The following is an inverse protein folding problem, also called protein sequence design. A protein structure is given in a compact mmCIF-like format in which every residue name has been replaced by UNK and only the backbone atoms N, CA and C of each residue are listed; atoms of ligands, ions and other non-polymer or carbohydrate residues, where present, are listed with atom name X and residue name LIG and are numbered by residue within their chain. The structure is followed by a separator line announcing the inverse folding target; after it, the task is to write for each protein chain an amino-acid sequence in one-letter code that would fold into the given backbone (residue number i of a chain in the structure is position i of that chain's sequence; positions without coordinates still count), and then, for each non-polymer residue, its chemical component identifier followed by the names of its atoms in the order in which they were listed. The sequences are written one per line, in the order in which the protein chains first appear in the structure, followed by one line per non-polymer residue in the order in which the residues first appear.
data_IF_981364803998
#
_entry.id   IF_981364803998
#
_cell.length_a   1.000
_cell.length_b   1.000
_cell.length_c   1.000
_cell.angle_alpha   90.00
_cell.angle_beta   90.00
_cell.angle_gamma   90.00
#
_symmetry.space_group_name_H-M   'P 1'
#
loop_
_entity.id
_entity.type
_entity.pdbx_description
1 polymer ?
#
# COMPACT_ATOMS: atom_id res chain seq x y z
N UNK A 1 -6.50 8.10 -13.26
CA UNK A 1 -5.92 7.25 -13.74
C UNK A 1 -6.04 7.19 -15.45
N UNK A 2 -5.65 8.19 -15.72
CA UNK A 2 -5.71 8.36 -17.66
C UNK A 2 -4.83 7.50 -18.42
N UNK A 3 -5.77 6.94 -19.29
CA UNK A 3 -5.25 6.20 -20.49
C UNK A 3 -4.49 5.88 -20.94
N UNK A 4 -3.54 5.12 -19.98
CA UNK A 4 -2.10 4.47 -20.32
C UNK A 4 -2.34 2.68 -20.15
N UNK A 5 -3.55 2.45 -19.49
CA UNK A 5 -4.16 0.96 -19.30
C UNK A 5 -5.15 1.09 -20.20
N UNK A 6 -5.90 2.24 -20.93
CA UNK A 6 -6.36 1.82 -22.24
C UNK A 6 -6.07 1.25 -23.40
N UNK A 7 -5.04 1.19 -23.62
CA UNK A 7 -4.50 0.46 -24.97
C UNK A 7 -3.29 -0.59 -24.51
N UNK A 8 -3.39 -1.54 -25.48
CA UNK A 8 -2.13 -2.63 -25.57
C UNK A 8 -1.13 -2.37 -25.15
N UNK A 9 -0.21 -2.73 -24.80
CA UNK A 9 1.02 -2.14 -24.21
C UNK A 9 2.17 -3.33 -24.52
N UNK A 10 3.82 -3.31 -24.69
CA UNK A 10 4.43 -4.06 -24.07
C UNK A 10 4.27 -4.56 -22.88
N UNK A 11 4.72 -5.67 -22.40
CA UNK A 11 4.83 -6.30 -21.09
C UNK A 11 5.72 -5.66 -20.20
N UNK A 12 5.53 -5.66 -18.87
CA UNK A 12 6.26 -4.53 -18.45
C UNK A 12 7.76 -5.04 -18.01
N UNK A 13 8.47 -4.47 -18.33
CA UNK A 13 10.25 -5.11 -17.96
C UNK A 13 10.33 -5.35 -16.46
N UNK A 14 11.02 -6.05 -16.40
CA UNK A 14 11.78 -6.15 -15.32
C UNK A 14 13.03 -5.69 -14.73
N UNK A 15 13.18 -4.46 -14.17
CA UNK A 15 14.58 -3.41 -14.21
C UNK A 15 15.13 -3.87 -12.87
N UNK A 16 16.10 -4.40 -13.39
CA UNK A 16 17.25 -5.34 -12.03
C UNK A 16 17.67 -4.06 -11.11
N UNK A 17 17.44 -4.72 -9.67
CA UNK A 17 18.22 -3.72 -8.94
C UNK A 17 19.78 -3.67 -9.33
N UNK A 18 20.36 -2.16 -9.47
CA UNK A 18 21.75 -1.72 -9.86
C UNK A 18 22.06 -0.40 -8.88
N UNK A 19 22.05 -0.64 -7.78
CA UNK A 19 22.59 0.51 -6.99
C UNK A 19 23.99 0.97 -7.00
N UNK A 20 23.49 2.61 -7.22
CA UNK A 20 24.91 3.32 -7.35
C UNK A 20 24.72 4.40 -6.25
N UNK A 21 25.55 4.09 -5.67
CA UNK A 21 26.10 5.45 -4.16
C UNK A 21 26.99 6.47 -4.79
N UNK A 22 26.95 6.89 -5.86
CA UNK A 22 26.87 8.00 -6.18
C UNK A 22 25.45 8.87 -6.21
N UNK A 23 24.36 7.61 -6.81
CA UNK A 23 23.48 8.71 -7.09
C UNK A 23 22.27 8.72 -6.21
N UNK A 24 22.65 8.01 -4.69
CA UNK A 24 22.36 8.48 -3.50
C UNK A 24 22.58 9.55 -2.67
N UNK A 25 23.87 9.75 -2.45
CA UNK A 25 24.93 10.91 -2.04
C UNK A 25 24.41 12.24 -2.54
N UNK A 26 24.00 12.22 -4.63
CA UNK A 26 23.29 13.11 -5.10
C UNK A 26 21.67 13.69 -4.63
N UNK A 27 21.16 12.62 -4.28
CA UNK A 27 19.66 12.91 -4.13
C UNK A 27 19.54 12.88 -2.40
N UNK A 28 20.32 12.46 -1.63
CA UNK A 28 19.76 12.44 0.05
C UNK A 28 20.13 13.44 0.50
N UNK A 29 20.69 15.32 0.15
CA UNK A 29 21.20 15.92 0.03
C UNK A 29 19.04 17.11 -0.19
N UNK A 30 19.18 16.40 -1.27
CA UNK A 30 17.91 17.06 -1.83
C UNK A 30 16.85 16.84 -1.05
N UNK A 31 16.56 15.43 -0.73
CA UNK A 31 15.38 14.54 -0.67
C UNK A 31 14.44 15.77 0.76
N UNK A 32 14.56 16.56 1.62
CA UNK A 32 13.98 17.30 2.19
C UNK A 32 12.76 17.96 1.44
N UNK A 33 13.75 18.77 0.44
CA UNK A 33 13.30 20.01 -0.41
C UNK A 33 12.26 19.66 -1.05
N UNK A 34 13.04 18.02 -1.47
CA UNK A 34 11.72 17.33 -2.54
C UNK A 34 10.70 17.23 -1.63
N UNK A 35 10.76 16.70 -0.63
CA UNK A 35 9.46 16.53 0.40
C UNK A 35 8.37 17.36 0.46
N UNK A 36 9.63 18.20 0.61
CA UNK A 36 8.37 19.66 1.38
C UNK A 36 7.55 20.46 0.21
N UNK A 37 8.47 20.57 -1.06
CA UNK A 37 7.89 20.64 -2.15
C UNK A 37 6.59 19.97 -2.79
N UNK A 38 6.89 18.54 -2.41
CA UNK A 38 5.98 17.27 -2.96
C UNK A 38 4.76 16.81 -2.33
N UNK A 39 5.14 16.92 -0.94
CA UNK A 39 4.10 16.33 -0.10
C UNK A 39 3.39 17.53 0.77
N UNK A 40 2.74 17.31 1.63
CA UNK A 40 1.98 18.09 3.10
C UNK A 40 3.39 17.63 4.09
N UNK A 41 4.25 17.27 4.29
CA UNK A 41 5.37 16.24 4.68
C UNK A 41 6.53 17.71 5.37
N UNK A 42 5.89 18.40 6.67
CA UNK A 42 6.57 19.31 7.10
C UNK A 42 7.74 18.39 8.34
N UNK A 43 7.32 17.54 9.10
CA UNK A 43 8.16 16.94 9.98
C UNK A 43 8.42 15.83 9.84
N UNK A 44 9.53 15.08 9.96
CA UNK A 44 9.60 13.82 10.32
C UNK A 44 9.96 12.85 11.85
N UNK A 45 9.05 12.58 12.92
CA UNK A 45 9.32 12.31 14.10
C UNK A 45 10.15 10.49 14.03
N UNK A 46 11.07 10.32 14.67
CA UNK A 46 11.22 8.93 14.58
C UNK A 46 11.75 8.26 16.66
N UNK A 47 11.01 7.04 16.36
CA UNK A 47 11.01 6.90 18.20
C UNK A 47 11.67 5.09 17.94
N UNK A 48 12.18 5.04 18.91
CA UNK A 48 13.41 3.73 19.25
C UNK A 48 14.22 3.53 17.95
N UNK A 49 15.01 4.51 18.10
CA UNK A 49 16.00 3.93 16.43
C UNK A 49 17.40 3.43 17.17
N UNK A 50 17.64 3.48 18.28
CA UNK A 50 18.87 3.05 18.97
C UNK A 50 18.32 1.63 18.55
N UNK A 51 17.15 0.18 18.53
CA UNK A 51 16.69 -0.89 17.93
C UNK A 51 17.26 -1.18 16.78
N UNK A 52 17.06 -0.32 15.63
CA UNK A 52 17.60 -0.30 14.24
C UNK A 52 18.82 -0.02 14.00
N UNK A 53 19.57 0.83 15.06
CA UNK A 53 21.37 0.90 15.04
C UNK A 53 21.76 -0.15 15.47
N UNK A 54 21.57 -0.49 16.46
CA UNK A 54 21.84 -2.18 16.89
C UNK A 54 22.11 -2.84 15.88
N UNK A 55 20.28 -3.50 15.48
CA UNK A 55 20.18 -4.69 14.13
C UNK A 55 21.32 -4.03 12.95
N UNK A 56 21.53 -3.01 12.70
CA UNK A 56 22.47 -2.56 11.42
C UNK A 56 23.63 -2.77 11.93
N UNK A 57 24.22 -2.71 13.28
CA UNK A 57 25.13 -2.99 13.29
C UNK A 57 25.57 -4.66 13.45
N UNK A 58 24.74 -5.24 13.91
CA UNK A 58 24.38 -6.85 13.85
C UNK A 58 24.81 -7.49 12.33
N UNK A 59 23.82 -6.48 11.40
CA UNK A 59 24.04 -6.86 10.03
C UNK A 59 25.51 -7.01 8.91
N UNK A 60 25.95 -5.47 9.57
CA UNK A 60 27.00 -5.17 8.84
C UNK A 60 28.06 -5.85 9.38
N UNK A 61 27.97 -6.17 11.06
CA UNK A 61 28.93 -7.70 11.49
C UNK A 61 28.90 -9.07 10.62
N UNK A 62 28.00 -9.05 9.83
CA UNK A 62 27.24 -10.48 9.17
C UNK A 62 26.92 -11.59 10.16
N UNK A 63 26.26 -10.83 11.23
CA UNK A 63 25.50 -11.42 12.65
C UNK A 63 23.99 -11.87 12.11
N UNK A 64 23.92 -11.14 11.39
CA UNK A 64 22.47 -11.22 11.30
C UNK A 64 22.25 -10.57 9.99
N UNK A 65 20.66 -11.53 9.00
CA UNK A 65 20.07 -10.86 7.86
C UNK A 65 18.93 -10.15 8.03
N UNK A 66 18.69 -8.91 7.71
CA UNK A 66 17.49 -8.07 8.24
C UNK A 66 16.54 -7.64 7.29
N UNK A 67 14.84 -7.74 7.59
CA UNK A 67 14.17 -7.55 6.66
C UNK A 67 13.28 -6.31 7.46
N UNK A 68 13.32 -4.98 7.21
CA UNK A 68 12.56 -3.93 7.73
C UNK A 68 10.92 -4.36 6.81
N UNK A 69 10.12 -4.19 7.77
CA UNK A 69 8.76 -4.35 7.32
C UNK A 69 7.74 -3.30 7.78
N UNK A 70 7.34 -2.54 7.08
CA UNK A 70 7.12 -1.07 7.69
C UNK A 70 4.85 -0.63 6.77
N UNK A 71 5.09 -0.53 7.63
CA UNK A 71 2.93 -0.08 7.74
C UNK A 71 3.41 1.05 6.52
N UNK A 72 2.24 0.63 5.59
CA UNK A 72 2.35 1.47 4.27
C UNK A 72 0.89 2.32 4.09
N UNK A 73 0.49 3.67 5.16
CA UNK A 73 -0.70 4.20 5.18
C UNK A 73 -0.62 5.34 3.92
N UNK A 74 1.05 5.95 3.45
CA UNK A 74 0.65 6.74 2.43
C UNK A 74 1.36 6.40 1.42
N UNK A 75 1.44 7.02 0.30
CA UNK A 75 2.61 6.97 -1.09
C UNK A 75 3.43 7.92 -0.40
N UNK A 76 3.68 8.78 1.02
CA UNK A 76 4.36 9.53 1.22
C UNK A 76 6.08 8.73 2.23
N UNK A 77 5.11 7.64 2.45
CA UNK A 77 6.34 6.61 3.36
C UNK A 77 7.79 6.50 2.72
N UNK A 78 8.01 6.20 1.86
CA UNK A 78 8.98 6.03 1.13
C UNK A 78 10.08 7.43 2.08
N UNK A 79 9.22 8.49 1.81
CA UNK A 79 10.05 9.47 1.90
C UNK A 79 10.82 9.30 3.41
N UNK A 80 9.83 9.13 4.12
CA UNK A 80 9.65 8.99 6.03
C UNK A 80 10.99 8.09 5.80
N UNK A 81 11.09 6.99 5.12
CA UNK A 81 12.27 5.69 5.38
C UNK A 81 13.17 6.38 5.07
N UNK A 82 13.46 6.87 4.01
CA UNK A 82 14.64 7.55 3.74
C UNK A 82 14.82 8.59 4.64
N UNK A 83 14.54 9.50 5.53
CA UNK A 83 14.71 10.34 6.14
C UNK A 83 15.05 9.35 7.55
N UNK A 84 14.20 8.48 7.83
CA UNK A 84 14.60 7.18 9.08
C UNK A 84 15.93 6.87 8.94
N UNK A 85 16.60 6.10 7.51
CA UNK A 85 17.82 5.56 7.06
C UNK A 85 18.68 6.38 6.87
N UNK A 86 18.45 7.59 6.25
CA UNK A 86 19.68 8.81 6.02
C UNK A 86 19.79 9.28 6.86
N UNK A 87 19.28 10.03 7.91
CA UNK A 87 19.18 11.10 8.72
C UNK A 87 19.08 10.25 9.93
N UNK A 88 18.49 9.77 10.23
CA UNK A 88 17.66 9.61 11.75
C UNK A 88 18.90 8.36 12.19
N UNK A 89 18.84 7.00 11.39
CA UNK A 89 19.61 5.94 12.08
C UNK A 89 20.78 6.49 11.96
N UNK A 90 21.70 7.05 11.33
CA UNK A 90 22.93 7.78 11.70
C UNK A 90 23.44 8.65 12.35
N UNK A 91 22.51 9.34 13.15
CA UNK A 91 22.63 10.25 14.06
C UNK A 91 22.28 9.40 15.03
N UNK A 92 21.56 8.71 15.58
CA UNK A 92 21.50 7.57 16.44
C UNK A 92 22.47 7.02 16.77
N UNK A 93 23.00 6.05 15.85
CA UNK A 93 24.29 4.92 16.05
C UNK A 93 25.64 6.10 16.16
N UNK A 94 25.82 7.40 15.97
CA UNK A 94 26.81 8.60 16.69
C UNK A 94 26.89 8.78 17.60
N UNK A 95 25.21 8.89 18.68
CA UNK A 95 24.59 8.70 19.76
C UNK A 95 25.61 8.08 20.47
N UNK A 96 25.32 6.52 20.20
CA UNK A 96 25.53 5.66 20.85
C UNK A 96 26.93 5.03 20.68
N UNK A 97 27.41 5.29 20.00
CA UNK A 97 28.88 4.95 19.49
C UNK A 97 29.37 4.25 18.77
N UNK A 98 27.84 3.73 18.28
CA UNK A 98 27.75 2.49 17.03
C UNK A 98 28.34 3.03 15.55
N UNK A 99 29.22 1.87 15.10
CA UNK A 99 29.67 2.44 14.07
C UNK A 99 28.69 1.31 12.78
N UNK A 100 28.27 2.16 11.88
CA UNK A 100 27.17 1.60 10.45
C UNK A 100 28.07 1.64 9.37
N UNK A 101 27.77 0.46 8.64
CA UNK A 101 28.70 0.97 7.19
C UNK A 101 27.67 2.50 6.27
N UNK A 102 26.91 1.57 5.20
CA UNK A 102 25.70 2.71 4.70
C UNK A 102 24.54 2.35 4.90
N UNK A 103 24.26 3.38 5.57
CA UNK A 103 22.81 2.72 5.97
C UNK A 103 21.61 2.96 4.36
N UNK A 104 21.40 2.11 4.48
CA UNK A 104 20.08 1.74 3.46
C UNK A 104 19.33 0.59 3.21
N UNK A 105 18.63 0.41 2.51
CA UNK A 105 17.71 -1.03 2.62
C UNK A 105 17.44 -1.22 1.07
N UNK A 106 17.55 -2.70 0.53
CA UNK A 106 16.88 -2.63 -0.68
C UNK A 106 15.52 -2.58 -0.33
N UNK A 107 14.10 -2.26 -1.49
CA UNK A 107 12.63 -1.94 -1.58
C UNK A 107 12.24 -2.93 -2.02
N UNK A 108 11.19 -3.26 -1.98
CA UNK A 108 10.08 -3.78 -3.43
C UNK A 108 9.47 -2.74 -3.24
N UNK A 109 9.50 -2.61 -4.55
CA UNK A 109 8.08 -1.73 -5.05
C UNK A 109 7.34 -2.28 -6.27
N UNK A 110 6.17 -2.08 -6.49
CA UNK A 110 5.14 -2.03 -7.54
C UNK A 110 5.56 -1.94 -9.24
N UNK A 111 5.80 -2.61 -9.63
CA UNK A 111 6.62 -3.04 -10.96
C UNK A 111 5.16 -2.13 -12.26
N UNK A 112 3.88 -1.54 -11.75
CA UNK A 112 3.39 -0.47 -12.43
C UNK A 112 3.48 0.54 -11.78
N UNK A 113 4.40 1.10 -10.87
CA UNK A 113 4.41 2.49 -10.37
C UNK A 113 5.13 3.28 -11.31
N UNK A 114 5.72 3.25 -12.33
CA UNK A 114 6.31 3.91 -13.58
C UNK A 114 5.47 4.28 -14.40
N UNK A 115 4.12 3.67 -14.55
CA UNK A 115 3.30 4.04 -15.57
C UNK A 115 2.43 5.23 -15.29
N UNK A 116 2.04 5.31 -13.69
CA UNK A 116 1.55 6.55 -13.72
C UNK A 116 2.73 8.01 -12.80
N UNK A 117 3.72 7.30 -12.27
CA UNK A 117 4.18 8.26 -11.91
C UNK A 117 5.82 8.56 -12.29
N UNK A 118 5.54 7.77 -13.79
CA UNK A 118 6.74 8.21 -14.67
C UNK A 118 7.53 7.43 -14.79
N UNK A 119 8.08 6.68 -15.91
CA UNK A 119 8.69 5.95 -16.80
C UNK A 119 10.65 5.62 -16.11
N UNK A 120 10.42 7.15 -16.02
CA UNK A 120 12.07 7.51 -15.16
C UNK A 120 12.40 6.65 -14.36
N UNK A 121 11.32 6.67 -13.11
CA UNK A 121 11.07 6.08 -11.99
C UNK A 121 11.59 4.94 -11.84
N UNK A 122 11.66 3.62 -12.76
CA UNK A 122 11.99 2.39 -12.85
C UNK A 122 13.47 2.26 -12.88
N UNK A 123 13.95 3.57 -13.78
CA UNK A 123 15.37 3.63 -13.42
C UNK A 123 16.09 4.19 -12.19
N UNK A 124 15.22 4.83 -11.88
CA UNK A 124 15.83 5.48 -10.60
C UNK A 124 15.43 4.77 -9.57
N UNK A 125 14.30 4.52 -9.16
CA UNK A 125 14.21 2.73 -8.31
C UNK A 125 15.42 1.80 -8.54
N UNK A 126 15.66 1.34 -9.59
CA UNK A 126 16.62 0.51 -9.98
C UNK A 126 18.01 0.99 -9.53
N UNK A 127 18.44 2.00 -9.80
CA UNK A 127 20.09 3.31 -9.29
C UNK A 127 19.48 3.06 -7.33
N UNK A 128 19.18 2.78 -6.99
CA UNK A 128 18.29 2.74 -5.50
C UNK A 128 17.95 1.61 -4.61
N UNK A 129 18.26 0.73 -5.49
CA UNK A 129 18.32 -0.80 -5.23
C UNK A 129 16.99 -1.48 -4.81
N UNK A 130 16.16 -0.50 -5.58
CA UNK A 130 14.90 -0.96 -5.44
C UNK A 130 14.49 -2.42 -6.66
N UNK A 131 13.51 -3.17 -6.02
CA UNK A 131 13.27 -4.87 -6.45
C UNK A 131 11.67 -4.23 -7.03
N UNK A 132 11.77 -4.35 -8.23
CA UNK A 132 10.25 -4.41 -9.21
C UNK A 132 9.45 -5.98 -8.86
N UNK A 133 8.04 -5.79 -8.47
CA UNK A 133 7.32 -7.14 -8.18
C UNK A 133 6.07 -6.79 -8.84
N UNK A 134 5.59 -7.83 -9.28
CA UNK A 134 4.48 -7.33 -10.14
C UNK A 134 3.46 -8.44 -9.10
N UNK A 135 2.64 -7.58 -8.24
CA UNK A 135 1.12 -8.28 -7.18
C UNK A 135 -0.13 -9.37 -8.55
N UNK A 136 -0.68 -10.23 -7.57
CA UNK A 136 -1.45 -10.70 -7.88
C UNK A 136 -0.71 -12.02 -8.94
N UNK A 137 0.02 -12.07 -9.19
CA UNK A 137 0.48 -13.35 -9.90
C UNK A 137 2.13 -13.90 -9.18
N UNK A 138 2.33 -14.98 -9.31
CA UNK A 138 4.14 -15.78 -8.91
C UNK A 138 5.00 -14.94 -9.81
N UNK A 139 5.38 -13.75 -9.06
CA UNK A 139 6.52 -12.85 -10.48
C UNK A 139 7.99 -13.84 -9.39
N UNK A 140 8.45 -14.40 -10.31
CA UNK A 140 9.41 -15.76 -9.88
C UNK A 140 10.68 -15.11 -10.13
N UNK A 141 10.82 -13.97 -10.85
CA UNK A 141 12.32 -13.20 -11.52
C UNK A 141 12.45 -12.00 -10.12
N UNK A 142 11.40 -11.42 -9.58
CA UNK A 142 11.18 -10.77 -8.34
C UNK A 142 11.35 -11.39 -7.35
N UNK A 143 11.06 -12.65 -7.06
CA UNK A 143 11.02 -13.43 -5.68
C UNK A 143 12.47 -13.76 -5.46
N UNK A 144 13.08 -14.25 -7.03
CA UNK A 144 14.62 -14.99 -6.86
C UNK A 144 15.35 -14.03 -6.42
N UNK A 145 15.30 -12.54 -7.14
CA UNK A 145 16.55 -11.35 -6.83
C UNK A 145 16.18 -11.23 -5.29
N UNK A 146 15.06 -10.90 -4.20
CA UNK A 146 14.94 -10.59 -3.47
C UNK A 146 15.37 -11.53 -2.74
N UNK A 147 15.26 -12.75 -2.97
CA UNK A 147 15.88 -13.87 -1.76
C UNK A 147 17.18 -13.93 -1.86
N UNK A 148 17.71 -13.64 -3.06
CA UNK A 148 19.25 -13.36 -3.11
C UNK A 148 19.68 -12.68 -2.51
N UNK A 149 19.04 -11.29 -2.50
CA UNK A 149 19.72 -9.55 -1.88
C UNK A 149 19.39 -9.99 -0.16
N UNK A 150 18.24 -10.87 0.12
CA UNK A 150 18.06 -10.65 1.28
C UNK A 150 19.23 -11.77 2.52
N UNK A 151 19.44 -13.13 1.37
CA UNK A 151 20.74 -13.75 1.76
C UNK A 151 21.72 -13.06 1.50
N UNK A 152 22.31 -12.43 0.57
CA UNK A 152 23.84 -11.68 0.61
C UNK A 152 23.93 -10.56 0.12
N UNK A 153 22.71 -9.78 -0.11
CA UNK A 153 22.64 -8.11 -0.41
C UNK A 153 23.78 -7.37 0.63
N UNK A 154 24.12 -6.22 0.26
CA UNK A 154 24.98 -5.73 1.15
C UNK A 154 23.71 -4.30 2.21
N UNK A 155 23.20 -4.73 2.04
CA UNK A 155 21.79 -3.62 2.61
C UNK A 155 20.56 -4.73 2.74
N UNK A 156 19.90 -4.54 4.21
CA UNK A 156 18.51 -5.14 4.70
C UNK A 156 17.80 -4.91 3.20
N UNK A 157 16.20 -5.65 3.72
CA UNK A 157 15.42 -5.78 2.62
C UNK A 157 14.18 -5.00 3.39
N UNK A 158 13.72 -4.27 2.60
CA UNK A 158 12.30 -3.37 2.88
C UNK A 158 10.96 -4.13 2.10
N UNK A 159 10.41 -4.01 2.96
CA UNK A 159 8.52 -4.09 2.63
C UNK A 159 7.51 -3.59 2.80
N UNK A 160 6.42 -3.38 2.21
CA UNK A 160 5.40 -3.16 3.14
C UNK A 160 4.78 -4.57 2.92
N UNK A 161 4.00 -5.12 4.16
CA UNK A 161 3.47 -6.45 3.90
C UNK A 161 1.54 -6.33 4.04
N UNK A 162 1.56 -5.10 3.48
CA UNK A 162 0.29 -4.26 3.67
C UNK A 162 -0.09 -4.75 2.16
N UNK A 163 0.81 -4.60 1.19
CA UNK A 163 0.36 -5.39 -0.08
C UNK A 163 0.26 -3.99 -0.78
N UNK A 164 -0.22 -2.87 -0.33
CA UNK A 164 -0.32 -1.55 -1.05
C UNK A 164 -0.83 -0.47 0.34
N UNK A 165 -1.02 0.59 -0.03
CA UNK A 165 -1.18 2.13 0.87
C UNK A 165 -3.15 1.67 1.03
N UNK A 166 -3.50 1.63 2.39
CA UNK A 166 -4.59 2.16 2.92
C UNK A 166 -5.32 3.21 3.29
N UNK A 167 -4.30 4.01 3.21
CA UNK A 167 -4.97 5.88 3.51
C UNK A 167 -5.43 5.86 4.80
N UNK A 168 -5.23 5.15 5.64
CA UNK A 168 -5.40 5.52 7.15
C UNK A 168 -4.18 4.69 7.87
N UNK A 169 -4.43 6.07 8.83
CA UNK A 169 -2.85 5.65 9.79
C UNK A 169 -3.60 4.89 11.25
N UNK A 170 -4.63 4.77 11.51
CA UNK A 170 -5.09 3.85 12.67
C UNK A 170 -5.93 2.47 12.24
N UNK A 171 -5.48 2.16 11.07
CA UNK A 171 -5.98 0.83 10.80
C UNK A 171 -4.61 0.16 10.07
N UNK A 172 -4.43 -1.07 10.31
CA UNK A 172 -3.31 -1.94 9.85
C UNK A 172 -4.29 -2.53 8.78
N UNK A 173 -4.11 -2.59 7.55
CA UNK A 173 -4.47 -3.75 6.53
C UNK A 173 -4.05 -5.13 7.02
N UNK A 174 -5.12 -6.28 6.50
CA UNK A 174 -4.74 -7.41 6.75
C UNK A 174 -3.20 -7.56 6.20
N UNK A 175 -2.11 -8.41 6.97
CA UNK A 175 -0.73 -8.60 6.22
C UNK A 175 -1.26 -9.58 5.24
N UNK A 176 -0.05 -9.28 4.11
CA UNK A 176 0.18 -10.23 3.21
C UNK A 176 0.94 -11.75 3.74
N UNK A 177 1.27 -13.06 3.48
CA UNK A 177 1.83 -13.72 4.05
C UNK A 177 3.54 -13.46 3.34
N UNK A 178 3.88 -12.85 2.20
CA UNK A 178 4.70 -12.55 2.05
C UNK A 178 6.77 -12.12 2.07
N UNK A 179 6.50 -11.38 3.13
CA UNK A 179 7.27 -11.20 4.15
C UNK A 179 7.61 -12.50 4.78
N UNK A 180 6.70 -13.09 5.74
CA UNK A 180 6.70 -14.22 6.53
C UNK A 180 7.79 -15.05 5.47
N UNK A 181 7.03 -15.59 4.78
CA UNK A 181 7.85 -16.73 3.43
C UNK A 181 9.56 -16.11 3.19
N UNK A 182 9.55 -15.01 3.07
CA UNK A 182 10.83 -14.56 2.64
C UNK A 182 12.23 -15.24 3.76
N UNK A 183 11.31 -14.70 5.00
CA UNK A 183 11.82 -14.54 6.11
C UNK A 183 12.48 -15.84 6.43
N UNK A 184 11.51 -17.26 6.13
CA UNK A 184 11.62 -19.22 6.06
C UNK A 184 12.49 -19.23 5.29
N UNK A 185 12.42 -18.64 4.07
CA UNK A 185 13.47 -19.22 2.99
C UNK A 185 14.98 -18.47 2.92
N UNK A 186 15.00 -17.39 3.63
CA UNK A 186 16.20 -17.11 3.89
C UNK A 186 17.30 -17.56 5.35
N UNK A 187 16.27 -18.28 6.27
CA UNK A 187 16.52 -19.39 7.61
C UNK A 187 17.19 -20.85 6.66
N UNK A 188 16.01 -21.33 5.56
CA UNK A 188 16.29 -22.02 4.44
C UNK A 188 17.57 -22.15 3.89
N UNK A 189 17.86 -21.14 3.69
CA UNK A 189 19.03 -20.59 2.75
C UNK A 189 20.13 -20.42 3.37
N UNK A 190 20.50 -20.14 4.72
CA UNK A 190 21.24 -20.18 5.40
C UNK A 190 21.58 -21.07 5.88
N UNK A 191 20.93 -22.03 6.33
CA UNK A 191 21.16 -23.75 6.86
C UNK A 191 21.64 -24.66 5.66
N UNK A 192 21.30 -24.48 4.94
CA UNK A 192 21.58 -24.95 3.76
C UNK A 192 23.05 -24.56 3.23
N UNK A 193 23.40 -23.43 3.77
CA UNK A 193 24.84 -22.83 3.59
C UNK A 193 25.64 -23.16 4.51
N UNK A 194 24.88 -23.80 5.63
CA UNK A 194 26.09 -23.85 6.61
C UNK A 194 26.23 -22.45 7.85
N UNK A 195 25.48 -21.40 7.17
CA UNK A 195 25.80 -19.69 7.75
C UNK A 195 25.04 -19.89 8.93
N UNK A 196 25.61 -19.19 9.93
CA UNK A 196 25.14 -19.28 11.38
C UNK A 196 24.28 -17.38 11.45
N UNK A 197 23.93 -17.18 10.65
CA UNK A 197 22.92 -15.62 10.72
C UNK A 197 21.92 -15.82 11.27
N UNK A 198 21.14 -15.02 11.82
CA UNK A 198 19.92 -14.78 12.50
C UNK A 198 19.19 -13.98 10.95
N UNK A 199 17.93 -14.42 11.31
CA UNK A 199 17.12 -14.10 10.33
C UNK A 199 16.18 -13.09 11.04
N UNK A 200 16.37 -11.95 11.36
CA UNK A 200 15.43 -10.45 12.36
C UNK A 200 14.10 -10.30 10.77
N UNK A 201 13.09 -9.65 11.33
CA UNK A 201 12.24 -9.18 10.59
C UNK A 201 11.82 -8.17 11.71
N UNK A 202 12.23 -6.80 11.20
CA UNK A 202 11.62 -5.27 11.84
C UNK A 202 10.57 -4.52 11.87
N UNK A 203 9.55 -4.68 12.46
CA UNK A 203 8.80 -3.97 12.36
C UNK A 203 8.46 -2.69 11.80
N UNK A 204 8.18 -1.68 11.68
CA UNK A 204 8.37 0.16 11.54
C UNK A 204 6.50 0.34 11.56
N UNK A 205 6.18 1.09 12.17
CA UNK A 205 4.92 1.87 12.61
C UNK A 205 5.11 3.25 11.37
N UNK A 206 4.31 3.48 11.02
CA UNK A 206 4.05 4.89 10.16
C UNK A 206 2.99 5.36 10.48
N UNK A 207 2.77 6.71 10.85
CA UNK A 207 2.06 7.61 11.05
C UNK A 207 1.82 8.73 10.79
N UNK A 208 0.61 9.56 10.24
CA UNK A 208 0.95 11.08 9.54
C UNK A 208 0.03 11.86 10.74
N UNK A 209 0.20 12.72 11.53
CA UNK A 209 -0.57 13.92 11.66
C UNK A 209 -0.88 15.14 11.45
N UNK A 210 -1.99 15.87 11.06
CA UNK A 210 -1.72 17.36 11.16
C UNK A 210 -0.86 18.34 12.10
N UNK A 211 -0.09 19.16 12.29
CA UNK A 211 0.54 20.17 12.70
C UNK A 211 -0.85 21.30 13.73
N UNK A 212 -1.54 21.35 12.65
CA UNK A 212 -2.87 22.03 13.15
C UNK A 212 -3.97 21.23 12.40
N UNK A 213 -5.29 21.38 13.44
CA UNK A 213 -6.79 20.46 12.96
C UNK A 213 -6.96 20.96 11.60
N UNK A 214 -7.25 20.32 10.63
CA UNK A 214 -7.47 20.80 9.13
C UNK A 214 -9.37 21.30 9.27
N UNK A 215 -9.83 21.53 10.15
CA UNK A 215 -11.16 21.73 9.62
C UNK A 215 -12.02 22.13 9.21
N UNK A 216 -11.42 23.68 8.89
CA UNK A 216 -12.11 24.50 8.33
C UNK A 216 -11.64 23.79 6.21
N UNK A 217 -10.63 23.27 5.93
CA UNK A 217 -9.97 22.78 4.94
C UNK A 217 -11.30 21.48 4.82
N UNK A 218 -11.48 20.57 6.00
CA UNK A 218 -12.16 19.94 5.58
C UNK A 218 -13.79 19.91 5.32
N UNK A 219 -14.30 21.09 5.94
CA UNK A 219 -15.64 21.88 5.44
C UNK A 219 -15.71 22.17 4.72
N UNK A 220 -15.00 22.89 3.59
CA UNK A 220 -14.72 23.15 2.49
C UNK A 220 -14.90 21.89 1.40
N UNK A 221 -14.00 20.92 1.69
CA UNK A 221 -13.46 19.93 1.12
C UNK A 221 -15.22 19.21 0.99
N UNK A 222 -15.69 19.00 1.91
CA UNK A 222 -16.80 18.09 2.07
C UNK A 222 -18.58 19.24 1.42
N UNK A 223 -18.34 20.15 1.95
CA UNK A 223 -19.25 21.34 0.91
C UNK A 223 -18.91 21.26 -0.66
N UNK A 224 -17.44 20.69 -1.20
CA UNK A 224 -16.97 20.36 -2.88
C UNK A 224 -18.03 19.32 -2.95
N UNK A 225 -17.69 18.25 -2.41
CA UNK A 225 -18.15 16.96 -2.11
C UNK A 225 -19.71 16.82 -2.62
N UNK A 226 -20.33 17.22 -1.61
CA UNK A 226 -21.83 17.61 -1.53
C UNK A 226 -21.89 17.94 -2.88
N UNK A 227 -21.83 19.20 -3.08
CA UNK A 227 -22.18 19.81 -4.69
C UNK A 227 -21.33 19.18 -6.19
N UNK A 228 -20.88 18.80 -5.95
CA UNK A 228 -20.14 17.27 -6.98
C UNK A 228 -21.38 16.21 -7.19
N UNK A 229 -22.08 15.65 -5.84
CA UNK A 229 -22.86 14.68 -5.82
C UNK A 229 -24.36 15.32 -5.44
N UNK A 230 -24.63 16.44 -5.79
CA UNK A 230 -26.00 17.13 -5.91
C UNK A 230 -26.55 17.02 -4.70
N UNK A 231 -25.93 17.17 -3.32
CA UNK A 231 -26.28 17.46 -2.36
C UNK A 231 -26.42 18.71 -1.87
N UNK A 232 -27.65 19.25 -0.86
CA UNK A 232 -27.56 20.30 -0.91
C UNK A 232 -26.61 20.96 0.80
N UNK A 233 -25.90 21.51 0.37
CA UNK A 233 -24.90 22.64 1.61
C UNK A 233 -25.97 22.73 2.49
N UNK A 234 -26.23 21.77 3.79
CA UNK A 234 -26.97 21.91 4.63
C UNK A 234 -26.25 22.22 6.24
N UNK A 235 -25.54 23.63 6.52
CA UNK A 235 -24.88 24.17 7.31
C UNK A 235 -25.27 23.86 8.90
N UNK A 236 -26.71 23.50 8.93
CA UNK A 236 -27.27 23.22 10.30
C UNK A 236 -26.52 21.72 10.39
N UNK A 237 -26.44 20.87 9.83
CA UNK A 237 -25.46 19.84 10.54
C UNK A 237 -24.23 19.88 10.73
N UNK A 238 -23.92 19.19 11.99
CA UNK A 238 -22.57 18.77 12.20
C UNK A 238 -21.94 17.98 11.24
N UNK A 239 -20.20 18.20 10.91
CA UNK A 239 -19.38 17.67 9.87
C UNK A 239 -19.50 16.28 9.48
N UNK A 240 -20.03 15.31 10.41
CA UNK A 240 -19.78 14.43 10.82
C UNK A 240 -21.21 13.65 10.40
N UNK A 241 -22.18 14.13 10.38
CA UNK A 241 -23.77 14.03 10.06
C UNK A 241 -23.45 14.52 8.24
N UNK A 242 -22.91 15.67 7.86
CA UNK A 242 -22.24 15.42 6.57
C UNK A 242 -21.69 14.54 6.16
N UNK A 243 -20.78 14.53 6.33
CA UNK A 243 -20.12 13.16 6.05
C UNK A 243 -20.68 11.57 5.91
N UNK A 244 -21.15 11.42 6.65
CA UNK A 244 -22.15 9.76 6.73
C UNK A 244 -23.57 10.46 5.35
N UNK A 245 -24.09 11.62 5.64
CA UNK A 245 -25.08 11.50 4.74
C UNK A 245 -24.70 11.53 3.24
N UNK A 246 -22.69 12.12 2.92
CA UNK A 246 -22.43 12.11 1.39
C UNK A 246 -22.10 10.49 1.41
N UNK A 247 -21.47 9.64 2.60
CA UNK A 247 -21.11 8.64 2.54
C UNK A 247 -22.25 7.23 1.79
N UNK A 248 -23.32 7.91 3.03
CA UNK A 248 -25.07 7.19 2.55
C UNK A 248 -25.70 7.39 0.85
N UNK A 249 -25.35 8.77 0.37
CA UNK A 249 -25.90 9.39 -0.99
C UNK A 249 -24.96 8.40 -2.08
N UNK A 250 -23.77 8.15 -2.22
CA UNK A 250 -22.76 7.55 -2.91
C UNK A 250 -23.10 6.17 -2.78
N UNK A 251 -23.21 5.71 -1.66
CA UNK A 251 -23.73 4.26 -1.86
C UNK A 251 -24.93 3.68 -2.23
N UNK A 252 -25.91 4.54 -1.82
CA UNK A 252 -27.04 4.83 -2.88
C UNK A 252 -26.92 5.03 -4.24
N UNK A 253 -26.40 6.08 -4.49
CA UNK A 253 -26.34 6.07 -6.53
C UNK A 253 -25.27 4.77 -6.98
N UNK A 254 -24.08 4.36 -6.23
CA UNK A 254 -23.46 3.03 -6.51
C UNK A 254 -24.47 1.66 -6.43
N UNK A 255 -25.45 1.59 -5.78
CA UNK A 255 -26.11 0.84 -5.56
C UNK A 255 -27.52 0.55 -7.21
N UNK A 256 -27.76 1.64 -7.28
CA UNK A 256 -28.27 2.25 -8.40
C UNK A 256 -27.77 1.92 -9.61
N UNK A 257 -26.71 2.31 -9.84
CA UNK A 257 -25.58 2.13 -10.78
C UNK A 257 -25.26 0.43 -11.52
N UNK A 258 -25.11 -0.05 -10.14
CA UNK A 258 -24.95 -1.68 -10.61
C UNK A 258 -26.34 -2.25 -10.57
N UNK A 259 -27.65 -1.75 -9.61
CA UNK A 259 -29.25 -2.29 -10.45
C UNK A 259 -29.17 -1.89 -11.49
N UNK A 260 -29.49 -1.16 -12.16
CA UNK A 260 -29.42 -0.66 -13.70
C UNK A 260 -28.62 -1.24 -14.91
N UNK A 261 -27.32 -1.29 -14.91
CA UNK A 261 -26.40 -1.62 -15.73
C UNK A 261 -26.07 -3.16 -15.56
N UNK A 262 -25.93 -3.76 -14.00
CA UNK A 262 -25.55 -5.07 -14.02
C UNK A 262 -26.57 -5.86 -13.73
N UNK A 263 -27.79 -5.69 -13.30
CA UNK A 263 -28.80 -6.30 -12.69
C UNK A 263 -28.68 -6.72 -11.66
N UNK A 264 -28.13 -6.27 -10.58
CA UNK A 264 -27.75 -6.65 -9.41
C UNK A 264 -28.75 -5.72 -8.16
N UNK A 265 -28.96 -7.45 -7.68
CA UNK A 265 -30.21 -7.05 -6.49
C UNK A 265 -29.72 -6.63 -5.16
N UNK A 266 -29.78 -6.00 -4.39
CA UNK A 266 -29.44 -5.47 -3.13
C UNK A 266 -30.78 -5.89 -2.23
N UNK A 267 -30.49 -6.83 -1.20
CA UNK A 267 -31.49 -6.63 -0.51
C UNK A 267 -31.35 -5.49 1.15
N UNK A 268 -32.87 -5.06 0.98
CA UNK A 268 -33.05 -4.41 1.83
C UNK A 268 -32.16 -4.60 3.78
N UNK A 269 -31.29 -4.30 3.97
CA UNK A 269 -30.77 -3.95 5.16
C UNK A 269 -31.64 -3.93 6.37
N UNK A 270 -31.96 -4.71 7.49
CA UNK A 270 -32.83 -4.68 8.52
C UNK A 270 -32.80 -3.30 8.88
N UNK A 271 -33.98 -2.80 9.56
CA UNK A 271 -34.42 -1.48 9.74
C UNK A 271 -33.96 -0.99 10.76
N UNK A 272 -33.42 -2.19 11.74
CA UNK A 272 -33.45 -1.89 13.19
C UNK A 272 -32.12 -2.12 14.14
N UNK A 273 -31.26 -2.56 12.51
CA UNK A 273 -29.37 -1.83 12.95
C UNK A 273 -29.18 -0.60 13.30
N UNK A 274 -27.65 -0.40 13.42
CA UNK A 274 -27.19 0.69 13.98
C UNK A 274 -26.66 1.41 12.33
N UNK A 275 -27.14 2.93 12.58
CA UNK A 275 -26.80 3.39 11.06
C UNK A 275 -25.36 3.12 10.43
N UNK A 276 -24.17 3.31 11.42
CA UNK A 276 -22.79 2.84 10.84
C UNK A 276 -22.90 1.23 10.22
N UNK A 277 -23.43 0.49 10.91
CA UNK A 277 -23.31 -0.77 10.96
C UNK A 277 -24.18 -1.38 9.35
N UNK A 278 -25.39 -0.30 9.30
CA UNK A 278 -25.90 -0.91 8.18
C UNK A 278 -25.06 -0.07 6.95
N UNK A 279 -24.81 0.94 6.71
CA UNK A 279 -23.94 2.00 6.05
C UNK A 279 -22.18 0.80 5.40
N UNK A 280 -22.07 0.24 6.53
CA UNK A 280 -20.85 -0.62 6.48
C UNK A 280 -21.32 -2.40 5.73
N UNK A 281 -22.47 -2.74 6.18
CA UNK A 281 -23.17 -4.05 5.74
C UNK A 281 -23.28 -3.46 3.87
N UNK A 282 -23.67 -2.55 3.39
CA UNK A 282 -24.37 -1.94 2.53
C UNK A 282 -22.95 -2.11 1.93
N UNK A 283 -22.05 -1.44 2.28
CA UNK A 283 -20.72 -0.78 1.80
C UNK A 283 -20.18 -2.69 1.14
N UNK A 284 -19.80 -3.10 2.06
CA UNK A 284 -19.68 -4.48 1.96
C UNK A 284 -20.08 -5.43 0.74
N UNK A 285 -21.55 -5.45 0.83
CA UNK A 285 -22.41 -5.86 -0.35
C UNK A 285 -21.90 -5.77 -1.63
N UNK A 286 -21.60 -4.26 -1.72
CA UNK A 286 -21.78 -3.55 -3.20
C UNK A 286 -20.12 -4.21 -3.36
N UNK A 287 -19.24 -3.92 -2.22
CA UNK A 287 -18.26 -4.27 -3.11
C UNK A 287 -17.73 -5.73 -3.73
N UNK A 288 -18.92 -6.51 -2.64
CA UNK A 288 -18.51 -7.84 -2.93
C UNK A 288 -19.25 -8.05 -4.91
N UNK A 289 -20.38 -7.61 -4.85
CA UNK A 289 -21.24 -7.61 -6.48
C UNK A 289 -20.47 -6.63 -7.54
N UNK A 290 -19.88 -5.66 -6.88
CA UNK A 290 -18.51 -4.79 -8.21
C UNK A 290 -17.52 -6.05 -8.62
N UNK A 291 -17.26 -6.62 -7.59
CA UNK A 291 -15.70 -7.80 -7.86
C UNK A 291 -16.47 -8.93 -8.85
N UNK A 292 -17.45 -9.56 -8.50
CA UNK A 292 -18.42 -10.68 -9.37
C UNK A 292 -18.33 -9.75 -10.57
N UNK A 293 -19.20 -8.69 -10.83
CA UNK A 293 -18.75 -8.39 -12.35
C UNK A 293 -17.67 -7.84 -12.78
N UNK A 294 -16.73 -7.85 -12.73
CA UNK A 294 -15.33 -7.97 -12.78
C UNK A 294 -14.59 -9.10 -13.25
N UNK A 295 -14.89 -10.16 -11.84
CA UNK A 295 -14.73 -11.62 -12.32
C UNK A 295 -15.23 -12.35 -13.47
N UNK A 296 -16.28 -12.02 -13.74
CA UNK A 296 -17.32 -12.60 -14.63
C UNK A 296 -16.64 -12.23 -16.00
N UNK A 297 -16.41 -10.94 -16.17
CA UNK A 297 -16.03 -10.51 -17.35
C UNK A 297 -14.45 -11.48 -17.31
N UNK A 298 -13.70 -11.79 -16.62
CA UNK A 298 -12.47 -12.44 -16.70
C UNK A 298 -12.63 -13.77 -16.78
N UNK A 299 -13.77 -14.33 -16.37
CA UNK A 299 -13.61 -15.65 -16.06
C UNK A 299 -12.84 -16.02 -15.12
N UNK A 300 -13.32 -15.23 -13.99
CA UNK A 300 -12.54 -15.64 -12.53
C UNK A 300 -13.58 -16.02 -11.54
N UNK A 301 -13.66 -17.43 -10.72
CA UNK A 301 -14.25 -17.50 -9.32
C UNK A 301 -13.58 -16.88 -8.32
N UNK A 302 -15.09 -15.94 -7.88
CA UNK A 302 -15.21 -15.47 -6.43
C UNK A 302 -14.43 -16.62 -5.43
N UNK A 303 -13.09 -16.18 -4.80
CA UNK A 303 -12.32 -16.82 -4.11
C UNK A 303 -11.22 -16.42 -3.44
N UNK A 304 -11.38 -16.26 -1.92
CA UNK A 304 -10.67 -15.61 -0.49
C UNK A 304 -11.76 -14.44 -0.02
N UNK A 305 -10.59 -13.26 -0.26
CA UNK A 305 -10.66 -12.20 0.54
C UNK A 305 -10.96 -11.39 -0.84
N UNK A 306 -11.15 -10.23 0.12
CA UNK A 306 -11.59 -9.02 -0.77
C UNK A 306 -10.56 -8.60 -2.03
N UNK A 307 -9.34 -8.68 -1.01
CA UNK A 307 -7.81 -8.49 -1.27
C UNK A 307 -7.47 -9.40 -2.47
N UNK A 308 -7.34 -10.78 -1.94
CA UNK A 308 -7.03 -11.27 -3.22
C UNK A 308 -7.98 -11.79 -4.32
N UNK A 309 -8.97 -11.03 -4.02
CA UNK A 309 -9.72 -11.22 -5.72
C UNK A 309 -9.27 -10.17 -6.39
N UNK A 310 -9.10 -8.91 -5.84
CA UNK A 310 -8.99 -7.66 -6.09
C UNK A 310 -7.00 -8.07 -6.66
N UNK A 311 -6.77 -8.47 -6.61
CA UNK A 311 -5.17 -9.05 -7.10
C UNK A 311 -5.43 -10.21 -8.24
N UNK A 312 -6.11 -11.16 -8.08
CA UNK A 312 -5.77 -11.36 -9.27
C UNK A 312 -6.98 -10.78 -10.11
N UNK A 313 -7.83 -9.84 -10.30
CA UNK A 313 -8.29 -8.72 -11.35
C UNK A 313 -7.19 -8.03 -11.91
N UNK A 314 -6.29 -7.00 -10.76
CA UNK A 314 -5.36 -6.71 -11.26
C UNK A 314 -4.81 -7.51 -12.24
N UNK A 315 -4.19 -8.36 -12.05
CA UNK A 315 -3.69 -9.35 -12.99
C UNK A 315 -4.09 -9.58 -14.09
N UNK A 316 -5.54 -10.06 -13.86
CA UNK A 316 -6.00 -10.07 -15.21
C UNK A 316 -6.24 -9.21 -16.03
N UNK A 317 -6.53 -8.06 -15.75
CA UNK A 317 -6.79 -6.97 -16.49
C UNK A 317 -5.24 -6.47 -16.97
N UNK A 318 -3.93 -6.74 -16.31
CA UNK A 318 -2.82 -6.37 -16.82
C UNK A 318 -2.52 -7.03 -18.18
N UNK A 319 -2.69 -8.65 -17.89
CA UNK A 319 -2.49 -9.38 -18.69
C UNK A 319 -2.83 -8.65 -20.76
N UNK A 320 -4.39 -8.61 -19.93
CA UNK A 320 -5.03 -8.07 -21.24
C UNK A 320 -3.98 -6.85 -22.11
N UNK A 321 -3.81 -5.94 -20.87
CA UNK A 321 -2.96 -5.10 -21.57
C UNK A 321 -1.58 -4.63 -21.90
N UNK A 322 -0.75 -5.34 -21.16
CA UNK A 322 0.56 -5.38 -21.00
C UNK A 322 0.74 -7.24 -21.74
N UNK A 323 1.35 -6.96 -23.00
CA UNK A 323 1.25 -8.04 -23.84
C UNK A 323 3.11 -8.39 -24.41
N UNK A 324 3.19 -9.27 -24.65
CA UNK A 324 4.81 -9.76 -25.17
C UNK A 324 4.66 -9.48 -26.63
N UNK A 325 3.80 -9.82 -27.35
CA UNK A 325 3.09 -9.61 -28.41
C UNK A 325 3.06 -8.13 -29.59
N UNK A 326 3.12 -7.32 -28.74
CA UNK A 326 2.92 -5.78 -29.36
C UNK A 326 3.47 -5.63 -30.22
N UNK A 327 4.48 -5.79 -30.63
CA UNK A 327 5.26 -5.51 -31.47
C UNK A 327 5.52 -6.74 -32.34
N UNK A 328 4.95 -7.63 -32.41
CA UNK A 328 4.42 -8.34 -33.60
C UNK A 328 3.52 -8.25 -34.42
N UNK A 329 2.06 -7.46 -33.93
CA UNK A 329 1.13 -7.48 -34.18
C UNK A 329 1.28 -6.59 -35.42
N UNK A 330 0.18 -7.19 -36.42
CA UNK A 330 -0.20 -6.41 -37.78
C UNK A 330 -1.21 -5.00 -36.78
N UNK A 331 -1.22 -3.82 -37.62
CA UNK A 331 -2.08 -2.94 -37.33
C UNK A 331 -3.55 -2.91 -37.35
N UNK A 332 -4.21 -4.08 -37.72
CA UNK A 332 -5.73 -4.56 -37.24
C UNK A 332 -5.60 -5.38 -36.01
N UNK A 333 -4.86 -6.46 -35.95
CA UNK A 333 -4.63 -7.31 -34.53
C UNK A 333 -3.96 -6.26 -33.86
N UNK A 334 -3.45 -5.01 -33.89
CA UNK A 334 -3.34 -4.10 -33.00
C UNK A 334 -4.49 -3.60 -32.51
N UNK A 335 -5.03 -2.94 -33.61
CA UNK A 335 -6.61 -2.58 -33.50
C UNK A 335 -7.63 -3.37 -32.45
N UNK A 336 -7.50 -4.44 -32.53
CA UNK A 336 -8.39 -5.07 -32.16
C UNK A 336 -7.72 -5.75 -30.27
N UNK A 337 -6.51 -5.72 -30.12
CA UNK A 337 -5.63 -6.06 -28.90
C UNK A 337 -6.22 -4.31 -28.10
N UNK A 338 -5.97 -3.43 -28.80
CA UNK A 338 -6.34 -2.23 -27.78
C UNK A 338 -8.08 -2.10 -27.21
N UNK A 339 -8.95 -2.29 -28.12
CA UNK A 339 -10.48 -2.63 -27.81
C UNK A 339 -10.44 -3.73 -26.45
N UNK A 340 -9.25 -4.94 -26.32
CA UNK A 340 -9.57 -5.64 -24.82
C UNK A 340 -8.68 -4.99 -24.33
N UNK A 341 -8.08 -4.17 -24.44
CA UNK A 341 -7.28 -3.30 -23.28
C UNK A 341 -8.11 -2.55 -22.91
N UNK A 342 -9.07 -1.55 -23.57
CA UNK A 342 -10.14 -0.47 -23.05
C UNK A 342 -11.01 -1.26 -22.15
N UNK A 343 -11.55 -2.14 -22.91
CA UNK A 343 -12.47 -3.30 -22.24
C UNK A 343 -12.16 -4.07 -21.00
N UNK A 344 -10.84 -4.14 -20.48
CA UNK A 344 -10.12 -4.90 -19.55
C UNK A 344 -10.03 -3.65 -18.24
N UNK A 345 -9.73 -2.53 -19.06
CA UNK A 345 -9.67 -1.13 -18.07
C UNK A 345 -11.14 -0.81 -17.90
N UNK A 346 -12.24 -0.89 -18.13
CA UNK A 346 -13.32 -0.77 -17.94
C UNK A 346 -14.07 -1.93 -16.63
N UNK A 347 -13.17 -2.61 -16.83
CA UNK A 347 -13.61 -3.83 -16.19
C UNK A 347 -12.49 -3.86 -14.65
N UNK A 348 -11.95 -3.10 -14.70
CA UNK A 348 -10.40 -3.04 -14.02
C UNK A 348 -10.59 -1.60 -12.45
N UNK A 349 -11.56 -0.79 -13.21
CA UNK A 349 -12.36 0.16 -13.08
C UNK A 349 -13.11 -0.25 -11.29
N UNK A 350 -14.30 -0.95 -11.36
CA UNK A 350 -14.46 -1.82 -10.26
C UNK A 350 -14.02 -2.44 -9.81
N UNK A 351 -13.02 -2.70 -9.47
CA UNK A 351 -11.75 -3.38 -8.74
C UNK A 351 -11.14 -2.36 -8.05
N UNK A 352 -10.89 -1.09 -8.39
CA UNK A 352 -10.30 -0.06 -8.21
C UNK A 352 -11.36 0.78 -7.29
N UNK A 353 -12.36 0.55 -7.21
CA UNK A 353 -13.38 1.16 -6.17
C UNK A 353 -12.95 0.07 -5.04
N UNK A 354 -12.92 -0.97 -4.90
CA UNK A 354 -13.40 -1.61 -3.96
C UNK A 354 -12.18 -1.95 -2.95
N UNK A 355 -10.93 -1.46 -4.51
CA UNK A 355 -9.56 -1.25 -3.08
C UNK A 355 -9.32 -1.03 -2.43
N UNK A 356 -10.02 0.74 -2.16
CA UNK A 356 -9.92 1.66 -1.70
C UNK A 356 -10.91 1.13 -0.66
N UNK A 357 -11.73 0.59 -0.60
CA UNK A 357 -12.34 0.64 0.60
C UNK A 357 -12.42 -0.93 1.40
N UNK A 358 -11.55 -1.57 1.45
CA UNK A 358 -11.43 -3.07 1.96
C UNK A 358 -10.89 -2.69 3.53
N UNK A 359 -10.51 -1.55 3.75
CA UNK A 359 -10.32 -1.26 5.42
C UNK A 359 -11.31 -0.73 5.65
N UNK A 360 -12.02 0.03 5.25
CA UNK A 360 -13.13 0.60 5.73
C UNK A 360 -14.49 0.07 7.09
N UNK A 361 -14.97 0.46 8.04
CA UNK A 361 -15.77 -0.21 8.79
C UNK A 361 -16.85 0.46 9.00
N UNK A 362 -17.34 1.73 8.54
CA UNK A 362 -17.86 2.25 8.80
C UNK A 362 -17.82 2.80 10.20
N UNK A 363 -17.77 2.46 10.82
CA UNK A 363 -17.05 3.26 12.46
C UNK A 363 -16.04 3.74 13.03
N UNK A 364 -15.46 3.79 12.26
CA UNK A 364 -13.84 4.76 11.77
C UNK A 364 -13.80 5.88 12.78
N UNK A 365 -14.82 7.09 12.23
CA UNK A 365 -14.72 8.25 12.77
C UNK A 365 -15.50 8.67 13.71
N UNK A 366 -16.50 7.77 14.00
CA UNK A 366 -17.57 7.68 15.26
C UNK A 366 -16.83 6.99 16.68
N UNK A 367 -15.94 6.32 16.14
CA UNK A 367 -15.91 5.43 17.55
C UNK A 367 -14.36 6.44 18.04
N UNK A 368 -13.63 7.38 17.06
CA UNK A 368 -12.48 8.24 17.85
C UNK A 368 -12.69 9.20 16.72
N UNK A 369 -13.57 10.26 16.90
CA UNK A 369 -13.88 11.36 16.24
C UNK A 369 -12.85 12.68 15.76
N UNK A 370 -11.41 12.18 15.48
CA UNK A 370 -10.38 13.28 15.66
C UNK A 370 -10.13 14.02 13.93
N UNK A 371 -9.64 14.43 13.85
CA UNK A 371 -9.48 15.79 12.80
C UNK A 371 -8.73 15.10 11.75
N UNK A 372 -7.87 13.75 12.31
CA UNK A 372 -7.09 12.74 11.30
C UNK A 372 -7.96 11.87 10.52
N UNK A 373 -8.78 11.05 11.70
CA UNK A 373 -10.14 10.47 10.81
C UNK A 373 -10.46 11.17 9.65
N UNK A 374 -11.22 11.98 10.26
CA UNK A 374 -12.05 12.62 9.63
C UNK A 374 -11.66 13.11 8.07
N UNK A 375 -10.64 13.71 8.00
CA UNK A 375 -9.64 14.22 7.06
C UNK A 375 -9.40 12.68 6.02
N UNK A 376 -9.07 11.52 6.82
CA UNK A 376 -8.71 10.40 6.05
C UNK A 376 -9.93 9.98 5.18
N UNK A 377 -10.86 10.10 5.97
CA UNK A 377 -12.35 9.64 5.30
C UNK A 377 -13.06 10.45 4.19
N UNK A 378 -12.89 12.12 4.37
CA UNK A 378 -13.07 12.37 3.38
C UNK A 378 -12.17 12.61 2.22
N UNK A 379 -10.79 12.55 2.39
CA UNK A 379 -9.80 12.33 1.31
C UNK A 379 -10.40 11.02 0.46
N UNK A 380 -10.53 9.89 1.53
CA UNK A 380 -11.20 8.17 0.84
C UNK A 380 -12.50 9.11 -0.08
N UNK A 381 -13.99 9.46 0.27
CA UNK A 381 -14.66 9.49 -0.51
C UNK A 381 -14.34 10.51 -1.40
N UNK A 382 -13.47 11.90 -1.48
CA UNK A 382 -12.71 12.19 -2.51
C UNK A 382 -12.16 11.73 -3.81
N UNK A 383 -11.55 10.79 -3.25
CA UNK A 383 -10.67 9.84 -4.00
C UNK A 383 -11.95 8.84 -5.54
N UNK A 384 -13.00 8.47 -4.05
CA UNK A 384 -14.07 7.72 -4.73
C UNK A 384 -14.93 8.79 -6.01
N UNK A 385 -15.39 9.77 -5.77
CA UNK A 385 -15.71 10.76 -5.95
C UNK A 385 -15.42 10.98 -7.69
N UNK A 386 -13.61 11.36 -7.22
CA UNK A 386 -12.78 11.68 -8.84
C UNK A 386 -12.77 10.00 -9.73
N UNK A 387 -12.40 9.27 -9.30
CA UNK A 387 -12.64 7.83 -10.03
C UNK A 387 -14.52 7.72 -10.41
N UNK A 388 -15.17 7.75 -9.65
CA UNK A 388 -16.57 8.02 -10.14
C UNK A 388 -16.83 9.07 -12.02
N UNK A 389 -16.52 9.92 -11.52
CA UNK A 389 -16.44 11.40 -12.92
C UNK A 389 -15.16 10.61 -13.46
N UNK A 390 -14.47 9.73 -13.87
CA UNK A 390 -13.54 9.25 -15.09
C UNK A 390 -11.89 10.39 -14.33
N UNK A 391 -12.16 11.60 -13.50
CA UNK A 391 -11.25 12.58 -13.46
C UNK A 391 -9.75 12.14 -12.60
N UNK A 392 -8.82 12.52 -13.41
CA UNK A 392 -7.54 12.09 -11.80
C UNK A 392 -7.56 12.50 -10.78
N UNK A 393 -7.59 11.37 -10.03
CA UNK A 393 -7.07 11.22 -8.60
C UNK A 393 -6.88 12.47 -8.04
N UNK A 394 -6.90 13.54 -7.41
CA UNK A 394 -7.00 14.64 -6.93
C UNK A 394 -5.64 14.85 -5.60
N UNK A 395 -4.89 15.54 -5.48
CA UNK A 395 -3.85 15.33 -4.14
C UNK A 395 -4.45 16.29 -3.39
N UNK A 396 -5.43 16.67 -3.29
CA UNK A 396 -5.85 17.30 -2.16
C UNK A 396 -5.45 17.37 -0.76
N UNK A 397 -4.68 18.58 -0.95
CA UNK A 397 -3.63 19.01 0.35
C UNK A 397 -5.13 20.17 1.68
N UNK A 398 -5.06 19.12 2.92
CA UNK A 398 -5.86 20.07 3.86
C UNK A 398 -5.14 20.71 4.89
N UNK A 399 -3.41 20.34 4.95
CA UNK A 399 -2.68 20.90 5.93
C UNK A 399 -1.29 20.25 5.85
N UNK A 400 -0.16 21.02 6.52
CA UNK A 400 1.47 20.15 6.73
C UNK A 400 0.88 19.40 7.93
N UNK A 401 1.45 18.20 7.83
CA UNK A 401 1.59 17.13 8.54
C UNK A 401 3.11 16.59 9.16
N UNK A 402 2.86 16.12 9.96
CA UNK A 402 4.25 14.92 10.91
C UNK A 402 3.66 13.87 10.78
N UNK A 403 5.60 13.27 9.85
CA UNK A 403 5.17 11.94 9.87
C UNK A 403 5.77 10.98 11.29
N UNK A 404 5.49 10.14 11.95
CA UNK A 404 5.82 9.76 13.24
C UNK A 404 6.27 8.10 12.74
N UNK A 405 7.57 7.69 12.78
CA UNK A 405 8.38 6.44 12.37
C UNK A 405 8.42 5.67 13.56
N UNK A 406 7.73 4.63 14.24
CA UNK A 406 8.34 4.38 15.63
C UNK A 406 8.61 2.74 15.16
N UNK A 407 9.89 2.43 15.66
CA UNK A 407 10.56 1.38 15.37
C UNK A 407 10.04 -0.11 16.66
N UNK A 408 9.69 -0.67 16.43
CA UNK A 408 9.02 -1.81 17.10
C UNK A 408 9.65 -3.17 17.76
N UNK A 409 9.12 -4.19 18.22
CA UNK A 409 10.46 -5.11 18.44
C UNK A 409 10.67 -6.00 17.38
N UNK A 410 11.90 -6.58 17.45
CA UNK A 410 12.61 -7.62 16.36
C UNK A 410 11.58 -8.14 16.58
N UNK A 411 11.24 -9.91 15.82
CA UNK A 411 10.82 -10.65 15.20
C UNK A 411 12.02 -11.63 15.20
N UNK A 412 12.24 -12.70 15.60
CA UNK A 412 13.74 -13.48 15.78
C UNK A 412 12.62 -14.85 14.33
N UNK A 413 12.82 -14.88 13.23
CA UNK A 413 12.35 -15.53 12.52
C UNK A 413 13.52 -17.24 12.24
N UNK A 414 14.95 -16.95 12.71
CA UNK A 414 15.72 -18.45 12.99
C UNK A 414 15.21 -19.52 14.22
N UNK A 415 14.48 -18.44 15.34
CA UNK A 415 13.94 -19.55 16.07
C UNK A 415 12.99 -19.96 15.99
N UNK A 416 12.28 -19.87 15.06
CA UNK A 416 10.93 -20.05 14.57
C UNK A 416 10.96 -21.28 13.02
N UNK A 417 12.43 -21.62 12.74
CA UNK A 417 12.66 -22.39 12.07
C UNK A 417 12.27 -23.65 12.21
N UNK A 418 12.45 -24.68 12.91
CA UNK A 418 12.04 -25.59 13.55
C UNK A 418 10.46 -26.15 13.57
N UNK A 419 9.71 -24.70 13.45
CA UNK A 419 8.27 -25.01 13.39
C UNK A 419 7.88 -25.30 11.90
N UNK A 420 8.30 -24.00 11.17
CA UNK A 420 8.36 -24.07 9.75
C UNK A 420 8.87 -25.59 9.01
N UNK A 421 10.10 -26.13 9.61
CA UNK A 421 10.26 -27.60 9.00
C UNK A 421 9.23 -28.63 9.08
N UNK A 422 8.46 -28.13 10.38
CA UNK A 422 7.05 -29.51 10.91
C UNK A 422 6.02 -29.14 10.08
N UNK A 423 5.32 -27.62 10.05
CA UNK A 423 4.44 -27.29 9.33
C UNK A 423 4.47 -26.16 8.66
N UNK A 424 5.14 -25.78 7.50
CA UNK A 424 5.35 -24.67 6.97
C UNK A 424 3.97 -23.37 6.90
N UNK A 425 3.16 -24.27 6.25
CA UNK A 425 1.63 -23.01 6.10
C UNK A 425 1.32 -22.26 7.53
N UNK A 426 1.57 -23.00 9.09
CA UNK A 426 1.12 -22.97 9.75
C UNK A 426 2.16 -22.08 10.53
N UNK A 427 3.23 -21.80 10.10
CA UNK A 427 4.27 -21.14 10.39
C UNK A 427 4.11 -19.89 9.74
N UNK A 428 4.22 -20.04 8.65
CA UNK A 428 3.84 -18.73 7.95
C UNK A 428 2.68 -17.40 8.10
N UNK A 429 1.66 -18.34 8.90
CA UNK A 429 0.34 -17.91 9.33
C UNK A 429 0.63 -17.51 10.54
N UNK A 430 1.15 -18.52 11.73
CA UNK A 430 1.19 -17.42 12.77
C UNK A 430 2.21 -16.68 13.03
N UNK A 431 3.63 -16.47 12.35
CA UNK A 431 4.58 -15.06 11.81
C UNK A 431 4.08 -13.94 11.34
N UNK A 432 3.23 -14.16 10.49
CA UNK A 432 2.47 -12.98 10.05
C UNK A 432 0.98 -12.60 10.63
N UNK A 433 0.49 -13.49 11.60
CA UNK A 433 -0.30 -12.92 12.73
C UNK A 433 0.92 -12.07 14.11
N UNK A 434 1.86 -12.14 14.07
CA UNK A 434 2.30 -11.94 15.05
C UNK A 434 2.90 -10.70 14.68
N UNK A 435 3.79 -10.47 13.37
CA UNK A 435 3.97 -9.15 12.93
C UNK A 435 2.35 -8.14 12.65
N UNK A 436 1.16 -9.07 12.55
CA UNK A 436 0.44 -8.20 12.04
C UNK A 436 0.26 -7.57 13.93
N UNK A 437 0.01 -8.26 14.74
CA UNK A 437 -0.15 -7.68 15.94
C UNK A 437 0.90 -6.86 16.44
N UNK A 438 2.03 -6.94 15.94
CA UNK A 438 3.14 -6.11 16.51
C UNK A 438 3.45 -4.69 15.86
N UNK A 439 2.82 -4.52 14.53
CA UNK A 439 2.16 -3.35 13.61
C UNK A 439 0.73 -2.94 13.97
N UNK A 440 -0.03 -3.49 14.99
CA UNK A 440 -1.03 -2.44 15.50
C UNK A 440 -1.03 -2.20 16.93
N UNK A 441 0.12 -2.82 17.54
CA UNK A 441 0.90 -1.90 18.80
C UNK A 441 1.96 -0.59 18.78
N UNK A 442 1.64 -0.66 17.32
CA UNK A 442 2.69 0.54 16.62
C UNK A 442 1.78 1.61 16.73
N UNK A 443 0.67 1.51 16.81
CA UNK A 443 -0.37 2.70 16.51
C UNK A 443 -0.81 3.39 17.39
N UNK A 444 -0.28 4.83 17.31
CA UNK A 444 -0.51 5.89 18.82
C UNK A 444 -1.94 6.60 17.95
N UNK A 445 -2.89 6.12 19.22
CA UNK A 445 -4.35 6.43 19.62
C UNK A 445 -4.27 7.45 20.46
N UNK A 446 -4.08 8.99 19.65
CA UNK A 446 -4.44 10.04 20.77
C UNK A 446 -5.45 10.48 21.49
#
# INVERSE_FOLDING_TARGET
MTSATNRAQPALDFIPPNYSPLLRRTIQPLMPAWTSWKTDLAEVETRNVETLAKLYQEFDAGKTRLMLAFRHPSTTDPYVLSYLLWRSLPKKARELGIKINQPHAHFLYDRGIPLWAGQWLGGLFSRLGGIPIQRGKLDLLALKTARRLLLEGKFPLAAAPEGGTNGHNEIVSPLEPGIAQMGFWCAEDLQAKNRTESVVILPIGIQYRYLEEPWKPLDNLIGQMEADSGLKDDKALDLYSRLYRLAEHLLTMMEGYYTEFYGVAFDEVAPNDEPNKQLGTRLRVLMDESLKVAEQYFGLRPKGSMIDRCRRLEQAGWDRVFREDTENLFPVELGLANRVAEEADLRIWHMHLVESFVAVTGHYVKEHPSADRFAETALLLRDMIDKIKGEPVSQTQLGPQRAIATIGNPIVVSERYSDYQKKRRRAIATLTADLQAEMERLIISE
#
